data_IF_548136684480
#
_entry.id   IF_548136684480
#
_cell.length_a   1.000
_cell.length_b   1.000
_cell.length_c   1.000
_cell.angle_alpha   90.00
_cell.angle_beta   90.00
_cell.angle_gamma   90.00
#
_symmetry.space_group_name_H-M   'P 1'
#
loop_
_entity.id
_entity.type
_entity.pdbx_description
1 polymer ?
#
# COMPACT_ATOMS: atom_id res chain seq x y z
N UNK A 1 14.45 26.38 -29.08
CA UNK A 1 16.05 26.16 -28.40
C UNK A 1 15.34 26.65 -27.32
N UNK A 2 15.20 25.66 -25.90
CA UNK A 2 14.79 25.76 -24.39
C UNK A 2 15.46 26.36 -23.37
N UNK A 3 14.89 26.86 -22.74
CA UNK A 3 16.18 28.12 -22.19
C UNK A 3 17.26 27.54 -20.95
N UNK A 4 18.17 27.41 -20.55
CA UNK A 4 19.29 26.56 -19.94
C UNK A 4 18.96 27.63 -18.22
N UNK A 5 18.30 27.24 -17.74
CA UNK A 5 18.06 27.54 -16.18
C UNK A 5 17.36 26.63 -15.55
N UNK A 6 17.77 25.48 -14.60
CA UNK A 6 17.84 24.63 -13.43
C UNK A 6 18.85 24.18 -13.50
N UNK A 7 19.46 24.04 -12.45
CA UNK A 7 20.88 23.17 -11.96
C UNK A 7 20.90 21.82 -11.94
N UNK A 8 21.72 21.21 -12.24
CA UNK A 8 22.17 20.03 -12.57
C UNK A 8 22.35 19.37 -11.27
N UNK A 9 21.05 19.14 -10.81
CA UNK A 9 20.63 17.39 -10.01
C UNK A 9 21.28 16.38 -10.59
N UNK A 10 21.92 15.96 -9.91
CA UNK A 10 22.43 14.32 -10.34
C UNK A 10 20.96 13.85 -10.57
N UNK A 11 20.47 13.71 -11.87
CA UNK A 11 19.43 12.73 -12.42
C UNK A 11 19.55 11.76 -11.38
N UNK A 12 18.42 11.78 -10.22
CA UNK A 12 17.61 10.55 -9.88
C UNK A 12 17.23 9.60 -10.77
N UNK A 13 17.88 8.87 -11.03
CA UNK A 13 17.92 7.38 -11.92
C UNK A 13 17.27 6.44 -10.76
N UNK A 14 15.82 7.02 -10.89
CA UNK A 14 14.40 6.09 -10.72
C UNK A 14 14.49 4.62 -10.96
N UNK A 15 15.08 3.47 -10.15
CA UNK A 15 14.98 2.22 -10.42
C UNK A 15 14.10 2.23 -11.28
N UNK A 16 14.44 1.88 -12.70
CA UNK A 16 13.12 1.19 -14.03
C UNK A 16 12.17 0.45 -12.99
N UNK A 17 11.18 0.40 -12.45
CA UNK A 17 10.25 -0.01 -12.14
C UNK A 17 9.82 -1.39 -12.53
N UNK A 18 10.33 -2.35 -11.57
CA UNK A 18 9.89 -3.62 -11.87
C UNK A 18 8.58 -3.91 -12.89
N UNK A 19 8.92 -4.97 -13.98
CA UNK A 19 7.84 -4.64 -15.19
C UNK A 19 6.39 -5.32 -14.07
N UNK A 20 5.24 -4.94 -14.48
CA UNK A 20 4.10 -5.18 -14.20
C UNK A 20 3.36 -6.95 -13.86
N UNK A 21 4.47 -7.31 -14.92
CA UNK A 21 3.91 -8.64 -14.81
C UNK A 21 5.46 -9.72 -13.56
N UNK A 22 6.60 -8.64 -13.27
CA UNK A 22 7.08 -9.26 -12.62
C UNK A 22 6.85 -9.32 -10.89
N UNK A 23 5.68 -7.87 -10.98
CA UNK A 23 4.90 -8.02 -9.63
C UNK A 23 3.66 -8.80 -9.53
N UNK A 24 3.12 -9.05 -10.45
CA UNK A 24 2.07 -10.47 -10.43
C UNK A 24 2.23 -11.14 -9.88
N UNK A 25 3.75 -11.71 -10.59
CA UNK A 25 4.29 -13.24 -10.39
C UNK A 25 4.76 -13.40 -9.04
N UNK A 26 5.41 -12.29 -8.17
CA UNK A 26 5.31 -12.25 -6.92
C UNK A 26 4.48 -12.11 -6.05
N UNK A 27 3.60 -11.75 -6.46
CA UNK A 27 2.34 -11.61 -5.35
C UNK A 27 1.25 -12.72 -5.65
N UNK A 28 1.38 -13.46 -6.70
CA UNK A 28 0.54 -14.93 -6.85
C UNK A 28 1.30 -15.51 -5.69
N UNK A 29 2.33 -15.20 -5.32
CA UNK A 29 2.92 -16.59 -4.53
C UNK A 29 3.55 -16.09 -3.19
N UNK A 30 3.08 -14.72 -2.45
CA UNK A 30 3.53 -14.35 -1.78
C UNK A 30 2.08 -13.31 -0.61
N UNK A 31 1.36 -13.04 -1.45
CA UNK A 31 -0.23 -12.28 -1.12
C UNK A 31 -1.56 -13.77 -0.16
N UNK A 32 -2.03 -12.70 0.50
CA UNK A 32 -2.61 -13.43 1.27
C UNK A 32 -4.46 -14.07 0.01
N UNK A 33 -4.72 -15.21 0.27
CA UNK A 33 -5.83 -15.34 -0.31
C UNK A 33 -6.96 -14.23 0.38
N UNK A 34 -7.59 -13.02 -0.06
CA UNK A 34 -8.28 -12.45 0.26
C UNK A 34 -9.80 -12.62 -0.72
N UNK A 35 -10.92 -12.19 0.17
CA UNK A 35 -12.21 -12.97 -0.53
C UNK A 35 -13.12 -11.65 0.01
N UNK A 36 -14.15 -11.35 -0.66
CA UNK A 36 -14.99 -10.14 -1.00
C UNK A 36 -16.60 -10.72 -0.79
N UNK A 37 -17.44 -9.56 -0.34
CA UNK A 37 -18.69 -9.78 -0.43
C UNK A 37 -19.64 -10.80 0.45
N UNK A 38 -20.41 -11.16 0.65
CA UNK A 38 -21.57 -12.06 1.78
C UNK A 38 -21.10 -13.28 1.21
N UNK A 39 -20.80 -13.65 -0.35
CA UNK A 39 -20.56 -15.49 -0.56
C UNK A 39 -19.46 -15.59 -0.70
N UNK A 40 -18.38 -14.71 -0.27
CA UNK A 40 -16.77 -15.11 0.01
C UNK A 40 -16.13 -15.49 -1.42
N UNK A 41 -16.26 -14.65 -2.12
CA UNK A 41 -15.73 -15.07 -3.56
C UNK A 41 -14.54 -14.28 -3.28
N UNK A 42 -13.80 -15.50 -4.22
CA UNK A 42 -12.17 -14.80 -3.89
C UNK A 42 -12.06 -13.79 -5.01
N UNK A 43 -10.81 -12.64 -4.49
CA UNK A 43 -10.45 -11.81 -5.19
C UNK A 43 -9.13 -11.78 -6.25
N UNK A 44 -8.87 -11.58 -6.95
CA UNK A 44 -7.98 -11.84 -8.05
C UNK A 44 -6.62 -11.11 -7.81
N UNK A 45 -5.79 -11.16 -8.27
CA UNK A 45 -4.33 -10.81 -8.10
C UNK A 45 -4.36 -9.19 -8.84
N UNK A 46 -5.09 -8.80 -10.11
CA UNK A 46 -4.79 -7.86 -10.59
C UNK A 46 -5.92 -6.86 -9.67
N UNK A 47 -7.01 -7.31 -9.19
CA UNK A 47 -8.07 -6.66 -8.53
C UNK A 47 -7.59 -6.87 -6.72
N UNK A 48 -6.51 -7.52 -6.08
CA UNK A 48 -5.69 -7.19 -5.34
C UNK A 48 -4.56 -5.82 -4.83
N UNK A 49 -4.16 -5.91 -6.03
CA UNK A 49 -3.25 -4.40 -6.79
C UNK A 49 -3.48 -3.59 -7.19
N UNK A 50 -4.78 -3.51 -7.50
CA UNK A 50 -5.62 -2.37 -7.52
C UNK A 50 -6.54 -1.48 -6.64
N UNK A 51 -6.46 0.08 -6.87
CA UNK A 51 -7.19 0.71 -6.06
C UNK A 51 -8.26 -0.14 -5.26
N UNK A 52 -8.71 0.06 -4.02
CA UNK A 52 -9.78 -0.19 -3.47
C UNK A 52 -10.20 0.40 -2.41
N UNK A 53 -11.70 1.18 -2.23
CA UNK A 53 -11.99 1.73 -1.07
C UNK A 53 -12.53 0.91 -0.04
N UNK A 54 -12.43 -0.02 0.15
CA UNK A 54 -13.01 -1.71 0.83
C UNK A 54 -11.56 -1.55 2.26
N UNK A 55 -12.29 -1.72 3.01
CA UNK A 55 -11.12 -2.01 4.11
C UNK A 55 -10.59 -3.54 3.87
N UNK A 56 -9.35 -4.10 4.29
CA UNK A 56 -8.63 -4.96 4.06
C UNK A 56 -9.02 -5.58 5.49
N UNK A 57 -9.06 -7.17 5.16
CA UNK A 57 -9.85 -7.79 6.75
C UNK A 57 -8.32 -8.76 7.16
N UNK A 58 -7.49 -8.62 6.23
CA UNK A 58 -5.68 -9.58 6.71
C UNK A 58 -5.00 -9.20 6.55
N UNK A 59 -3.51 -8.71 6.17
CA UNK A 59 -2.63 -8.48 5.71
C UNK A 59 -2.61 -9.20 4.34
N UNK A 60 -2.13 -7.88 3.21
CA UNK A 60 -1.90 -8.36 1.85
C UNK A 60 -1.20 -9.81 1.79
N UNK A 61 0.09 -9.61 2.21
CA UNK A 61 1.00 -10.32 2.40
C UNK A 61 1.14 -11.38 3.58
N UNK A 62 1.24 -12.72 3.25
CA UNK A 62 1.55 -13.74 3.94
C UNK A 62 2.63 -13.45 5.29
N UNK A 63 2.00 -13.61 6.34
CA UNK A 63 3.03 -13.18 7.59
C UNK A 63 2.65 -14.31 8.75
N UNK A 64 3.40 -15.18 9.25
CA UNK A 64 2.96 -15.43 10.64
C UNK A 64 3.08 -14.81 12.06
N UNK A 65 3.56 -13.84 11.98
CA UNK A 65 3.93 -12.65 13.37
C UNK A 65 2.08 -12.32 13.57
N UNK A 66 1.69 -12.68 14.57
CA UNK A 66 0.77 -11.52 14.97
C UNK A 66 -0.02 -10.57 15.54
N UNK A 67 1.25 -9.85 15.75
CA UNK A 67 0.97 -8.27 15.84
C UNK A 67 0.74 -7.82 14.51
N UNK A 68 1.88 -7.99 13.35
CA UNK A 68 1.44 -7.57 12.14
C UNK A 68 0.35 -7.58 11.47
N UNK A 69 -0.38 -8.73 11.99
CA UNK A 69 -1.63 -9.41 11.04
C UNK A 69 -2.67 -8.33 11.48
N UNK A 70 -3.02 -7.41 13.33
CA UNK A 70 -3.67 -6.94 13.96
C UNK A 70 -3.20 -5.52 12.73
N UNK A 71 -2.09 -5.03 13.28
CA UNK A 71 -1.36 -3.83 12.94
C UNK A 71 -2.02 -3.16 11.32
N UNK A 72 -1.56 -4.35 9.83
CA UNK A 72 -1.85 -3.93 9.22
C UNK A 72 -3.09 -3.43 8.50
N UNK A 73 -3.92 -4.42 9.06
CA UNK A 73 -5.19 -3.41 9.26
C UNK A 73 -5.69 -2.64 9.55
N UNK A 74 -5.30 -2.00 10.60
CA UNK A 74 -5.30 -0.71 11.17
C UNK A 74 -4.38 0.53 10.34
N UNK A 75 -3.26 -0.24 9.81
CA UNK A 75 -2.37 1.22 8.99
C UNK A 75 -2.87 1.14 7.46
N UNK A 76 -3.94 0.48 6.79
CA UNK A 76 -4.36 0.39 5.48
C UNK A 76 -5.63 1.15 6.11
N UNK A 77 -6.55 1.32 7.16
CA UNK A 77 -7.54 2.43 7.17
C UNK A 77 -6.67 4.05 7.20
N UNK A 78 -5.52 4.13 7.64
CA UNK A 78 -4.73 5.22 7.79
C UNK A 78 -4.30 5.58 6.76
N UNK A 79 -4.17 4.71 5.58
CA UNK A 79 -4.09 5.23 4.27
C UNK A 79 -5.17 5.55 3.66
N UNK A 80 -6.15 4.87 3.78
CA UNK A 80 -6.77 5.30 3.57
C UNK A 80 -7.88 6.19 3.80
N UNK A 81 -7.47 6.90 5.21
CA UNK A 81 -8.19 8.36 5.78
C UNK A 81 -6.72 9.46 5.22
N UNK A 82 -5.40 9.23 4.95
CA UNK A 82 -4.30 10.26 4.35
C UNK A 82 -5.03 10.42 2.92
N UNK A 83 -5.34 9.26 2.09
CA UNK A 83 -5.79 9.43 0.85
C UNK A 83 -7.43 10.14 0.34
N UNK A 84 -7.78 10.10 1.58
CA UNK A 84 -9.24 10.73 1.54
C UNK A 84 -10.53 9.99 1.61
N UNK A 85 -10.11 8.74 1.12
CA UNK A 85 -10.90 7.54 0.88
C UNK A 85 -11.71 6.92 2.54
N UNK A 86 -11.46 7.56 3.24
CA UNK A 86 -11.94 7.02 4.65
C UNK A 86 -12.11 8.53 5.24
N UNK A 87 -13.01 8.85 5.71
CA UNK A 87 -13.38 9.80 7.05
C UNK A 87 -12.51 9.70 8.05
N UNK A 88 -11.67 11.26 7.92
CA UNK A 88 -10.69 11.44 9.27
C UNK A 88 -11.47 12.63 9.87
N UNK A 89 -11.23 12.27 11.41
CA UNK A 89 -10.91 13.84 11.86
C UNK A 89 -9.70 14.21 12.60
N UNK A 90 -8.71 13.61 12.23
CA UNK A 90 -7.03 14.50 12.45
C UNK A 90 -6.96 14.77 10.87
N UNK A 91 -5.64 15.94 10.90
CA UNK A 91 -5.57 16.28 10.04
C UNK A 91 -4.76 15.60 9.16
N UNK A 92 -4.60 15.50 7.53
CA UNK A 92 -3.73 14.74 7.04
C UNK A 92 -1.73 14.67 7.33
N UNK A 93 -1.11 15.51 7.86
CA UNK A 93 -0.01 15.47 8.07
C UNK A 93 0.18 14.56 9.41
N UNK A 94 -0.94 14.76 10.46
CA UNK A 94 -0.63 13.55 11.35
C UNK A 94 -0.92 12.57 10.81
N UNK A 95 -1.80 12.15 9.95
CA UNK A 95 -2.28 10.56 9.66
C UNK A 95 -0.77 9.85 8.65
N UNK A 96 -0.32 10.88 8.17
CA UNK A 96 0.90 10.81 7.40
C UNK A 96 2.15 10.12 8.21
N UNK A 97 2.01 11.17 9.65
CA UNK A 97 3.16 11.10 10.23
C UNK A 97 2.97 9.55 11.00
N UNK A 98 1.61 8.97 11.62
CA UNK A 98 0.97 8.37 12.46
C UNK A 98 1.61 6.58 11.14
N UNK A 99 1.31 6.56 10.18
CA UNK A 99 1.53 5.74 9.45
C UNK A 99 3.51 5.28 8.98
N UNK A 100 4.10 6.62 8.82
CA UNK A 100 5.23 6.65 8.73
C UNK A 100 5.77 5.81 9.67
N UNK A 101 5.63 6.22 11.25
CA UNK A 101 6.13 6.21 12.56
C UNK A 101 5.98 4.48 13.02
N UNK A 102 4.76 4.27 12.61
CA UNK A 102 4.16 2.69 12.85
C UNK A 102 5.15 1.61 11.46
N UNK A 103 5.15 2.21 11.05
CA UNK A 103 5.93 1.66 9.39
C UNK A 103 7.35 1.31 9.45
N UNK A 104 8.10 2.41 10.55
CA UNK A 104 9.67 2.05 11.08
C UNK A 104 9.56 1.22 12.22
N UNK A 105 8.50 1.38 13.36
CA UNK A 105 9.23 0.91 14.23
C UNK A 105 8.43 -0.82 14.13
N UNK A 106 8.21 -1.52 13.39
CA UNK A 106 7.61 -2.74 12.66
C UNK A 106 8.69 -3.69 12.32
N UNK A 107 10.10 -3.11 12.08
CA UNK A 107 11.11 -3.85 11.49
C UNK A 107 11.04 -5.24 11.55
#
# INVERSE_FOLDING_TARGET
>A
MPSASCGIFPEFSLRKPSSETDIENWASKHFNKHTQGLFRRKVSIANMLAWSSEPIKKPMIVTTDRTVKKEAVDIFKLIQMYMGDRRSKADPFSVALEVVVRGWSNQ
#
